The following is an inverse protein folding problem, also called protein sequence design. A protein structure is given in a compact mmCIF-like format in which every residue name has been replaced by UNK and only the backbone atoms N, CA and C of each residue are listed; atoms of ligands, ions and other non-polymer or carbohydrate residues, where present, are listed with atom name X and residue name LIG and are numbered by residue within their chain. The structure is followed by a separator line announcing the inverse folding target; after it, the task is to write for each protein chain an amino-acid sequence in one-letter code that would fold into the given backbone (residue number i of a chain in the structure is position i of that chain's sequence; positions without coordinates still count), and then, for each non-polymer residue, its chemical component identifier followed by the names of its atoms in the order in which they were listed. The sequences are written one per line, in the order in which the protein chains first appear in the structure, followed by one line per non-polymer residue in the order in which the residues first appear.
data_IF_736614431189
#
_entry.id   IF_736614431189
#
_cell.length_a   1.000
_cell.length_b   1.000
_cell.length_c   1.000
_cell.angle_alpha   90.00
_cell.angle_beta   90.00
_cell.angle_gamma   90.00
#
_symmetry.space_group_name_H-M   'P 1'
#
loop_
_entity.id
_entity.type
_entity.pdbx_description
1 polymer ?
#
# COMPACT_ATOMS: atom_id res chain seq x y z
N UNK A 1 -22.53 16.89 10.27
CA UNK A 1 -21.23 16.35 10.65
C UNK A 1 -21.80 15.31 11.52
N UNK A 2 -23.12 14.90 12.17
CA UNK A 2 -22.96 13.68 13.19
C UNK A 2 -23.19 12.39 11.71
N UNK A 3 -23.77 12.73 10.53
CA UNK A 3 -23.71 11.62 9.52
C UNK A 3 -22.33 11.25 9.10
N UNK A 4 -21.42 11.77 9.46
CA UNK A 4 -19.93 11.37 8.53
C UNK A 4 -19.43 10.88 9.94
N UNK A 5 -19.42 11.31 11.32
CA UNK A 5 -19.16 10.55 12.39
C UNK A 5 -19.49 9.25 12.66
N UNK A 6 -21.06 8.63 11.98
CA UNK A 6 -21.66 8.01 12.12
C UNK A 6 -21.03 6.72 10.67
N UNK A 7 -20.89 7.36 9.72
CA UNK A 7 -20.27 6.53 8.53
C UNK A 7 -18.67 6.41 8.99
N UNK A 8 -18.15 6.96 9.70
CA UNK A 8 -16.81 6.73 10.19
C UNK A 8 -16.69 5.48 11.28
N UNK A 9 -17.66 5.61 12.28
CA UNK A 9 -17.66 4.05 13.54
C UNK A 9 -18.19 3.20 12.21
N UNK A 10 -19.29 3.27 11.92
CA UNK A 10 -19.46 1.68 10.93
C UNK A 10 -18.71 1.37 10.01
N UNK A 11 -17.71 2.09 9.38
CA UNK A 11 -16.54 1.57 8.74
C UNK A 11 -15.37 1.11 9.66
N UNK A 12 -15.46 1.57 10.43
CA UNK A 12 -14.25 1.19 11.54
C UNK A 12 -14.95 -0.11 12.07
N UNK A 13 -16.21 -0.34 12.61
CA UNK A 13 -16.50 -1.37 12.97
C UNK A 13 -16.21 -2.82 12.18
N UNK A 14 -16.81 -2.25 10.86
CA UNK A 14 -16.52 -3.14 9.64
C UNK A 14 -14.90 -3.88 9.38
N UNK A 15 -14.20 -2.90 9.74
CA UNK A 15 -12.68 -3.60 9.45
C UNK A 15 -12.50 -4.46 11.26
N UNK A 16 -12.85 -3.85 12.13
CA UNK A 16 -12.76 -4.47 13.51
C UNK A 16 -13.59 -6.08 13.73
N UNK A 17 -14.23 -6.35 12.46
CA UNK A 17 -14.66 -7.97 12.51
C UNK A 17 -14.05 -8.78 12.01
N UNK A 18 -12.79 -8.16 11.31
CA UNK A 18 -11.62 -8.84 11.18
C UNK A 18 -11.66 -9.79 10.40
N UNK A 19 -12.39 -9.78 9.09
CA UNK A 19 -13.05 -10.98 8.07
C UNK A 19 -12.40 -10.64 7.05
N UNK A 20 -11.27 -12.04 6.19
CA UNK A 20 -10.39 -11.25 5.48
C UNK A 20 -11.48 -11.50 3.63
N UNK A 21 -12.85 -11.80 4.22
CA UNK A 21 -13.49 -11.96 2.96
C UNK A 21 -14.27 -10.24 2.69
N UNK A 22 -14.33 -9.85 3.80
CA UNK A 22 -14.57 -8.22 3.98
C UNK A 22 -13.46 -7.77 3.44
N UNK A 23 -12.19 -7.92 4.05
CA UNK A 23 -10.70 -7.21 3.68
C UNK A 23 -10.63 -7.12 2.26
N UNK A 24 -11.23 -8.56 1.37
CA UNK A 24 -10.86 -8.41 0.11
C UNK A 24 -11.86 -7.54 -0.97
N UNK A 25 -12.99 -7.16 0.10
CA UNK A 25 -14.31 -6.27 -1.03
C UNK A 25 -13.80 -4.68 -0.63
N UNK A 26 -13.68 -4.49 0.66
CA UNK A 26 -13.82 -2.68 1.04
C UNK A 26 -12.09 -2.89 0.15
N UNK A 27 -11.05 -3.45 0.79
CA UNK A 27 -9.72 -3.06 0.50
C UNK A 27 -9.13 -3.08 -1.19
N UNK A 28 -10.36 -3.80 -1.94
CA UNK A 28 -10.47 -3.56 -3.36
C UNK A 28 -10.08 -2.38 -3.77
N UNK A 29 -9.33 -2.17 -5.13
CA UNK A 29 -9.18 -1.01 -5.69
C UNK A 29 -9.97 0.28 -6.02
N UNK A 30 -11.50 -0.36 -6.29
CA UNK A 30 -13.19 0.52 -6.39
C UNK A 30 -13.14 1.31 -4.92
N UNK A 31 -13.02 0.72 -3.98
CA UNK A 31 -13.77 1.17 -2.89
C UNK A 31 -11.83 1.73 -1.38
N UNK A 32 -11.53 1.01 -1.69
CA UNK A 32 -10.21 1.81 -0.79
C UNK A 32 -9.85 2.91 -0.34
N UNK A 33 -9.56 3.59 -1.67
CA UNK A 33 -10.19 5.18 -1.48
C UNK A 33 -11.43 5.58 -0.55
N UNK A 34 -12.62 4.99 -0.77
CA UNK A 34 -14.01 5.83 0.05
C UNK A 34 -13.86 5.31 1.49
N UNK A 35 -12.98 3.98 1.38
CA UNK A 35 -13.02 3.71 2.76
C UNK A 35 -12.04 4.63 3.62
N UNK A 36 -10.75 4.78 3.38
CA UNK A 36 -9.77 5.73 3.57
C UNK A 36 -10.51 7.27 3.95
N UNK A 37 -11.49 7.29 3.47
CA UNK A 37 -12.35 9.02 2.75
C UNK A 37 -13.58 9.05 4.38
N UNK A 38 -13.82 7.98 4.39
CA UNK A 38 -15.25 7.51 5.20
C UNK A 38 -14.28 8.09 6.64
N UNK A 39 -12.78 7.40 7.02
CA UNK A 39 -12.17 7.55 8.19
C UNK A 39 -11.67 8.63 8.16
N UNK A 40 -11.44 9.75 7.70
CA UNK A 40 -11.13 11.11 7.29
C UNK A 40 -11.70 11.52 8.85
N UNK A 41 -13.05 11.81 9.28
CA UNK A 41 -14.01 12.21 10.59
C UNK A 41 -13.57 11.12 11.27
N UNK A 42 -13.00 11.07 12.47
CA UNK A 42 -12.53 10.55 13.34
C UNK A 42 -13.52 11.70 14.25
N UNK A 43 -14.54 11.03 15.32
CA UNK A 43 -15.21 12.13 16.17
C UNK A 43 -14.59 12.44 17.67
N UNK A 44 -13.38 11.77 18.15
CA UNK A 44 -12.23 11.75 18.87
C UNK A 44 -11.29 13.10 18.54
N UNK A 45 -11.00 13.07 16.97
CA UNK A 45 -10.04 14.07 16.87
C UNK A 45 -10.68 15.31 16.57
N UNK A 46 -10.38 16.66 16.96
CA UNK A 46 -10.96 18.08 16.48
C UNK A 46 -10.58 18.22 15.35
N UNK A 47 -10.24 17.78 14.48
CA UNK A 47 -9.59 18.43 13.15
C UNK A 47 -10.05 17.13 12.13
N UNK A 48 -10.65 17.66 10.86
CA UNK A 48 -10.82 16.33 10.03
C UNK A 48 -9.40 16.13 9.29
N UNK A 49 -9.50 14.78 8.95
CA UNK A 49 -7.91 14.26 8.58
C UNK A 49 -8.08 14.09 7.18
N UNK A 50 -7.02 14.79 6.47
CA UNK A 50 -6.95 14.60 4.61
C UNK A 50 -6.26 13.56 4.51
N UNK A 51 -6.29 12.01 4.82
CA UNK A 51 -5.93 11.13 4.24
C UNK A 51 -5.57 10.93 2.98
N UNK A 52 -6.89 10.79 2.47
CA UNK A 52 -7.20 10.21 1.17
C UNK A 52 -6.28 12.19 0.24
N UNK A 53 -5.95 12.96 0.60
CA UNK A 53 -5.64 13.74 -0.03
C UNK A 53 -3.98 13.86 -0.21
N UNK A 54 -3.46 13.28 0.66
CA UNK A 54 -2.16 13.04 1.14
C UNK A 54 -1.90 11.85 -0.06
N UNK A 55 -2.44 10.44 0.08
CA UNK A 55 -2.11 9.78 -1.13
C UNK A 55 -2.55 10.01 -2.67
N UNK A 56 -3.18 11.37 -3.02
CA UNK A 56 -3.58 11.50 -4.17
C UNK A 56 -2.53 12.80 -4.26
N UNK A 57 -1.71 13.07 -3.48
CA UNK A 57 -0.93 14.39 -4.29
C UNK A 57 0.50 14.34 -3.74
N UNK A 58 0.65 13.12 -2.88
CA UNK A 58 1.95 13.34 -2.39
C UNK A 58 2.09 11.37 -2.89
N UNK A 59 1.78 11.03 -2.83
CA UNK A 59 1.97 9.65 -3.16
C UNK A 59 2.41 9.39 -4.98
N UNK A 60 3.65 9.36 -5.73
CA UNK A 60 3.12 8.99 -7.23
C UNK A 60 4.28 7.68 -6.90
N UNK A 61 3.40 6.74 -7.92
CA UNK A 61 3.87 5.45 -8.26
C UNK A 61 5.35 5.45 -9.40
N UNK A 62 6.55 5.00 -9.07
CA UNK A 62 7.86 4.92 -9.76
C UNK A 62 8.25 4.02 -10.11
N UNK A 63 7.76 3.05 -11.57
CA UNK A 63 9.01 2.51 -12.12
C UNK A 63 9.92 2.07 -12.98
N UNK A 64 11.24 1.51 -12.08
CA UNK A 64 12.51 1.54 -13.01
C UNK A 64 12.10 0.50 -14.32
N UNK A 65 11.44 -0.58 -13.83
CA UNK A 65 11.51 -1.84 -15.56
C UNK A 65 9.54 -1.33 -15.41
N UNK A 66 9.36 -1.28 -16.19
CA UNK A 66 7.45 -1.50 -16.63
C UNK A 66 7.19 -2.57 -16.39
N UNK A 67 6.01 -2.72 -15.50
CA UNK A 67 5.08 -3.71 -15.02
C UNK A 67 4.02 -3.76 -15.92
N UNK A 68 4.31 -4.97 -16.56
CA UNK A 68 2.89 -5.48 -17.88
C UNK A 68 1.85 -5.75 -17.24
N UNK A 69 1.96 -6.40 -15.90
CA UNK A 69 0.27 -6.94 -15.66
C UNK A 69 0.12 -5.72 -14.51
N UNK A 70 -1.18 -5.44 -15.10
CA UNK A 70 -1.88 -4.21 -14.50
C UNK A 70 -2.55 -5.09 -13.19
N UNK A 71 -2.67 -6.62 -12.85
CA UNK A 71 -3.22 -7.09 -11.78
C UNK A 71 -1.94 -6.84 -10.72
N UNK A 72 -0.64 -7.12 -11.13
CA UNK A 72 0.44 -6.98 -10.03
C UNK A 72 0.53 -5.59 -9.96
N UNK A 73 0.43 -4.10 -10.81
CA UNK A 73 0.01 -2.65 -10.01
C UNK A 73 -1.11 -2.84 -9.26
N UNK A 74 -2.26 -3.21 -9.65
CA UNK A 74 -3.19 -3.27 -8.48
C UNK A 74 -2.99 -3.63 -7.24
N UNK A 75 -1.94 -4.40 -7.19
CA UNK A 75 -1.64 -5.11 -6.26
C UNK A 75 -1.10 -4.11 -5.12
N UNK A 76 0.30 -3.83 -5.82
CA UNK A 76 0.90 -3.20 -5.31
C UNK A 76 0.81 -1.71 -4.70
N UNK A 77 -0.38 -1.09 -5.37
CA UNK A 77 -1.30 -0.07 -4.76
C UNK A 77 -1.68 -0.49 -3.56
N UNK A 78 -2.65 -1.61 -3.81
CA UNK A 78 -3.59 -2.34 -2.46
C UNK A 78 -2.38 -2.02 -1.37
N UNK A 79 -1.40 -3.21 -1.74
CA UNK A 79 -0.64 -3.33 -0.24
C UNK A 79 0.04 -1.78 -0.22
N UNK A 80 0.03 -1.18 -0.51
CA UNK A 80 0.61 0.51 0.01
C UNK A 80 -0.47 0.97 0.73
N UNK A 81 -1.61 0.97 0.04
CA UNK A 81 -2.92 1.49 0.91
C UNK A 81 -3.44 0.79 1.74
N UNK A 82 -3.02 -0.32 2.31
CA UNK A 82 -3.59 -1.24 3.59
C UNK A 82 -2.66 -0.73 4.56
N UNK A 83 -1.66 -0.62 4.14
CA UNK A 83 -0.57 -0.44 5.23
C UNK A 83 -0.30 0.94 5.53
N UNK A 84 -0.53 2.20 4.62
CA UNK A 84 -1.02 3.39 5.18
C UNK A 84 -2.20 3.33 6.16
N UNK A 85 -3.14 2.49 5.56
CA UNK A 85 -4.72 2.57 6.39
C UNK A 85 -4.41 1.87 7.89
N UNK A 86 -3.46 0.86 7.70
CA UNK A 86 -2.91 0.21 9.07
C UNK A 86 -2.20 1.11 9.68
N UNK A 87 -1.03 1.59 9.19
CA UNK A 87 -0.15 2.39 10.40
C UNK A 87 -0.34 3.61 10.37
N UNK A 88 -1.08 4.68 9.83
CA UNK A 88 -1.03 6.04 9.77
C UNK A 88 -3.00 6.30 10.40
N UNK A 89 -3.59 5.74 9.65
CA UNK A 89 -5.00 6.00 9.36
C UNK A 89 -5.67 5.30 11.40
N UNK A 90 -5.90 3.64 11.11
CA UNK A 90 -5.89 3.34 12.29
C UNK A 90 -5.04 2.88 13.09
N UNK A 91 -3.69 3.16 13.17
CA UNK A 91 -2.35 2.99 14.15
C UNK A 91 -2.78 3.09 15.43
N UNK A 92 -3.82 3.28 15.68
CA UNK A 92 -4.41 3.51 17.47
C UNK A 92 -5.32 2.42 18.09
N UNK A 93 -6.46 2.07 16.74
CA UNK A 93 -7.25 1.75 17.33
C UNK A 93 -7.45 0.13 16.98
N UNK A 94 -6.39 -0.50 16.11
CA UNK A 94 -6.54 -1.42 15.85
C UNK A 94 -5.67 -2.56 16.68
N UNK A 95 -6.34 -4.00 16.92
CA UNK A 95 -5.63 -4.77 18.10
C UNK A 95 -4.52 -5.88 17.49
N UNK A 96 -4.21 -6.26 18.13
CA UNK A 96 -3.19 -7.02 17.07
C UNK A 96 -3.59 -8.27 16.18
N UNK A 97 -4.74 -8.44 16.19
CA UNK A 97 -5.02 -9.50 15.78
C UNK A 97 -5.37 -8.93 14.68
N UNK A 98 -6.08 -7.81 14.35
CA UNK A 98 -6.33 -7.11 13.00
C UNK A 98 -5.52 -6.54 12.41
N UNK A 99 -4.07 -6.23 12.98
CA UNK A 99 -2.67 -5.98 12.42
C UNK A 99 -2.42 -7.20 11.90
N UNK A 100 -2.62 -8.38 12.37
CA UNK A 100 -1.72 -9.54 11.93
C UNK A 100 -2.47 -10.01 10.56
N UNK A 101 -3.62 -9.46 10.66
CA UNK A 101 -4.65 -10.09 9.26
C UNK A 101 -4.49 -9.15 8.32
N UNK A 102 -4.09 -7.36 8.63
CA UNK A 102 -3.46 -6.59 7.42
C UNK A 102 -2.13 -7.21 6.72
N UNK A 103 -1.36 -7.54 7.79
CA UNK A 103 -0.24 -7.75 7.37
C UNK A 103 -0.40 -8.70 6.74
N UNK A 104 -0.73 -10.09 7.18
CA UNK A 104 -1.20 -11.16 6.20
C UNK A 104 -1.66 -10.93 4.30
N UNK A 105 -2.42 -9.98 4.47
CA UNK A 105 -3.26 -9.72 3.06
C UNK A 105 -1.76 -8.51 2.43
N UNK A 106 -0.89 -7.69 2.95
CA UNK A 106 -0.21 -7.07 2.11
C UNK A 106 1.12 -8.37 1.79
N UNK A 107 1.48 -8.65 3.00
CA UNK A 107 2.17 -10.32 2.76
C UNK A 107 1.46 -10.92 1.08
N UNK A 108 0.73 -11.11 1.27
CA UNK A 108 0.00 -12.07 -0.01
C UNK A 108 -0.02 -11.42 -1.50
N UNK A 109 0.09 -9.86 -1.25
CA UNK A 109 -0.21 -9.23 -2.17
C UNK A 109 1.10 -9.08 -2.78
N UNK A 110 2.38 -8.67 -1.61
CA UNK A 110 3.73 -8.94 -2.26
C UNK A 110 4.39 -10.20 -2.81
N UNK A 111 3.49 -11.24 -2.56
CA UNK A 111 3.93 -13.06 -3.01
C UNK A 111 3.40 -12.92 -4.25
N UNK A 112 2.73 -12.00 -5.30
CA UNK A 112 2.87 -12.20 -6.97
C UNK A 112 3.95 -12.16 -7.43
N UNK A 113 4.60 -12.91 -8.04
CA UNK A 113 5.29 -13.03 -8.83
C UNK A 113 5.07 -12.56 -10.19
N UNK A 114 6.13 -11.88 -10.83
CA UNK A 114 5.98 -11.27 -12.11
C UNK A 114 7.86 -11.74 -12.65
N UNK A 115 7.33 -12.81 -12.99
CA UNK A 115 8.57 -13.79 -13.38
C UNK A 115 9.16 -12.79 -14.90
N UNK A 116 8.48 -11.54 -15.69
CA UNK A 116 9.03 -11.13 -16.65
C UNK A 116 9.82 -9.55 -16.04
N UNK A 117 9.03 -8.81 -14.79
CA UNK A 117 10.08 -7.99 -14.67
C UNK A 117 11.07 -8.45 -14.05
N UNK A 118 10.94 -9.58 -13.22
CA UNK A 118 12.09 -9.99 -13.04
C UNK A 118 13.34 -10.08 -14.10
N UNK A 119 12.94 -11.11 -14.88
CA UNK A 119 13.97 -11.18 -15.76
C UNK A 119 14.28 -10.13 -16.74
N UNK A 120 13.45 -8.78 -16.84
CA UNK A 120 13.69 -7.25 -17.29
C UNK A 120 14.78 -6.82 -16.51
N UNK A 121 14.29 -6.98 -14.95
CA UNK A 121 15.35 -6.22 -13.95
C UNK A 121 16.90 -6.79 -13.95
N UNK A 122 17.07 -7.80 -14.18
CA UNK A 122 18.47 -8.47 -14.05
C UNK A 122 19.16 -8.16 -15.28
N UNK A 123 18.62 -8.44 -16.33
CA UNK A 123 19.00 -7.74 -18.41
C UNK A 123 19.56 -6.74 -17.73
N UNK A 124 18.55 -5.78 -17.25
CA UNK A 124 19.10 -4.27 -17.39
C UNK A 124 20.27 -4.13 -16.23
N UNK A 125 20.52 -4.75 -14.95
CA UNK A 125 21.17 -4.51 -13.83
C UNK A 125 22.65 -5.28 -14.51
N UNK A 126 22.20 -6.52 -15.62
CA UNK A 126 24.12 -6.93 -16.21
C UNK A 126 24.10 -6.45 -17.26
N UNK A 127 23.47 -5.38 -17.86
CA UNK A 127 23.73 -4.88 -19.11
C UNK A 127 25.59 -3.95 -18.74
N UNK A 128 26.07 -4.21 -19.79
CA UNK A 128 27.07 -3.10 -19.92
C UNK A 128 27.18 -1.79 -20.30
N UNK A 129 25.46 -1.48 -20.75
CA UNK A 129 25.40 -0.15 -21.16
C UNK A 129 24.23 1.00 -19.75
N UNK A 130 24.45 0.08 -18.94
CA UNK A 130 23.48 0.56 -17.84
C UNK A 130 24.01 1.63 -17.09
N UNK A 131 23.79 2.88 -16.95
CA UNK A 131 24.77 3.76 -16.67
C UNK A 131 24.59 3.46 -15.27
N UNK A 132 25.91 4.26 -14.20
CA UNK A 132 26.35 4.11 -12.96
C UNK A 132 25.09 4.14 -12.11
N UNK A 133 24.23 5.58 -12.49
CA UNK A 133 23.50 6.07 -12.03
C UNK A 133 21.90 5.36 -11.92
N UNK A 134 21.80 5.13 -13.09
CA UNK A 134 20.54 4.14 -13.74
C UNK A 134 20.85 2.38 -12.45
N UNK A 135 21.85 1.91 -12.66
CA UNK A 135 22.28 1.40 -11.45
C UNK A 135 21.88 1.39 -10.24
N UNK A 136 22.66 2.50 -9.67
CA UNK A 136 21.88 3.08 -8.21
C UNK A 136 20.45 3.27 -8.56
N UNK A 137 19.88 3.32 -9.24
CA UNK A 137 18.48 4.23 -9.33
C UNK A 137 17.70 2.49 -9.03
N UNK A 138 18.00 1.72 -9.63
CA UNK A 138 17.78 -0.15 -9.72
C UNK A 138 17.92 -0.53 -8.39
N UNK A 139 18.94 -0.11 -7.92
CA UNK A 139 19.06 -0.98 -6.24
C UNK A 139 18.76 0.02 -5.62
N UNK A 140 18.30 1.38 -5.55
CA UNK A 140 17.90 1.95 -4.53
C UNK A 140 16.21 1.63 -4.49
N UNK A 141 15.85 1.41 -5.55
CA UNK A 141 14.72 0.42 -6.24
C UNK A 141 14.08 -0.17 -5.06
N UNK A 142 15.14 -1.29 -5.13
CA UNK A 142 15.16 -2.36 -4.36
C UNK A 142 15.18 -2.21 -2.98
N UNK A 143 14.63 -0.76 -2.54
CA UNK A 143 14.76 -0.14 -0.57
C UNK A 143 13.75 0.62 -0.81
N UNK A 144 13.09 1.32 -1.96
CA UNK A 144 11.84 2.25 -1.68
C UNK A 144 11.20 2.54 -3.03
N UNK A 145 10.49 1.18 -2.93
CA UNK A 145 9.11 2.22 -3.81
C UNK A 145 8.36 3.27 -3.44
N UNK A 146 8.78 3.58 -2.30
CA UNK A 146 7.61 4.72 -1.88
C UNK A 146 8.35 5.52 -1.08
N UNK A 147 8.78 7.11 -1.38
CA UNK A 147 9.52 7.75 -0.50
C UNK A 147 9.05 9.13 -0.22
N UNK A 148 8.37 9.66 1.38
CA UNK A 148 9.04 10.79 1.46
C UNK A 148 8.31 11.09 2.90
N UNK A 149 8.60 10.45 4.00
CA UNK A 149 8.38 10.72 5.27
C UNK A 149 7.61 9.48 6.02
N UNK A 150 7.63 8.73 6.58
CA UNK A 150 7.06 8.00 7.84
C UNK A 150 6.81 6.81 7.90
N UNK A 151 6.51 6.19 6.42
CA UNK A 151 6.33 4.70 6.33
C UNK A 151 7.26 3.72 6.04
N UNK A 152 8.05 3.03 6.17
CA UNK A 152 8.49 1.77 5.81
C UNK A 152 7.86 0.62 5.25
N UNK A 153 7.37 0.44 4.12
CA UNK A 153 6.76 -0.43 3.67
C UNK A 153 8.09 -1.07 2.70
N UNK A 154 9.00 -1.41 3.41
CA UNK A 154 9.54 -2.73 2.27
C UNK A 154 9.11 -3.64 1.63
N UNK A 155 8.28 -3.41 0.12
CA UNK A 155 8.08 -4.27 -0.47
C UNK A 155 8.73 -4.27 -1.88
N UNK A 156 9.98 -5.28 -1.81
CA UNK A 156 10.63 -4.69 -2.82
C UNK A 156 10.50 -6.37 -3.72
N UNK A 157 10.25 -6.26 -4.77
CA UNK A 157 10.33 -7.71 -5.70
C UNK A 157 11.96 -7.59 -5.48
N UNK A 158 12.26 -8.59 -4.85
CA UNK A 158 13.43 -9.13 -4.97
C UNK A 158 13.97 -10.72 -4.11
N UNK A 159 13.76 -11.49 -5.03
CA UNK A 159 14.76 -12.80 -4.47
C UNK A 159 14.57 -13.46 -2.95
N UNK A 160 13.58 -14.95 -3.60
CA UNK A 160 14.00 -15.90 -2.57
C UNK A 160 15.71 -16.33 -3.46
N UNK A 161 16.17 -16.19 -2.83
CA UNK A 161 17.79 -17.19 -3.06
C UNK A 161 17.84 -17.48 -1.20
#
# INVERSE_FOLDING_TARGET
MDGLHMIFKIVKGIILLNSAQIFEKIFGEELIMDIIGSLEYDPDVPQVQHYRNFLKEHVVFKEAVPIKNPMVISKIHQAYRVGYLKDVVLARVLDEATVASLNSMIHSNNAIDDSTFIQELFARLRSPTTSAESKKNLVSLDLGIWSRRGFRVATVIAFGL
#
